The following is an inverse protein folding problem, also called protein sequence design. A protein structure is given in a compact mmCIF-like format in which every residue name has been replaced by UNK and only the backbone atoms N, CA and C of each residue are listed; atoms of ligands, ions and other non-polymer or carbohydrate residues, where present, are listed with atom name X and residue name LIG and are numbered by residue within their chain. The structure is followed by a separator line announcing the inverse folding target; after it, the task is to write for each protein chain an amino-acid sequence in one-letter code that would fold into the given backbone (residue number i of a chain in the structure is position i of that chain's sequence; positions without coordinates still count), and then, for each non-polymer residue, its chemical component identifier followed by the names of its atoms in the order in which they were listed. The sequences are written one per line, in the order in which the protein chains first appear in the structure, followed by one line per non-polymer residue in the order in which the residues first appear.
data_IF_910124062970
#
_entry.id   IF_910124062970
#
_cell.length_a   1.000
_cell.length_b   1.000
_cell.length_c   1.000
_cell.angle_alpha   90.00
_cell.angle_beta   90.00
_cell.angle_gamma   90.00
#
_symmetry.space_group_name_H-M   'P 1'
#
loop_
_entity.id
_entity.type
_entity.pdbx_description
1 polymer ?
#
# COMPACT_ATOMS: atom_id res chain seq x y z
N UNK A 1 -9.73 22.32 -12.26
CA UNK A 1 -9.43 20.65 -11.45
C UNK A 1 -9.88 20.36 -10.24
N UNK A 2 -10.68 19.86 -10.01
CA UNK A 2 -10.72 19.35 -8.40
C UNK A 2 -10.89 17.90 -8.23
N UNK A 3 -9.26 17.97 -7.82
CA UNK A 3 -8.71 15.96 -7.72
C UNK A 3 -9.22 15.79 -6.63
N UNK A 4 -10.07 15.03 -5.89
CA UNK A 4 -10.57 14.28 -4.60
C UNK A 4 -8.89 13.82 -4.02
N UNK A 5 -8.52 13.58 -2.83
CA UNK A 5 -7.50 12.86 -2.64
C UNK A 5 -7.32 11.52 -2.71
N UNK A 6 -8.27 10.68 -2.53
CA UNK A 6 -9.14 9.57 -3.01
C UNK A 6 -8.71 9.10 -4.64
N UNK A 7 -9.39 9.92 -5.48
CA UNK A 7 -8.53 9.56 -6.90
C UNK A 7 -7.16 9.73 -6.98
N UNK A 8 -6.57 10.70 -6.47
CA UNK A 8 -4.97 11.07 -6.79
C UNK A 8 -4.59 9.43 -5.87
N UNK A 9 -4.69 9.20 -4.68
CA UNK A 9 -4.40 7.76 -3.91
C UNK A 9 -4.20 6.73 -5.26
N UNK A 10 -5.72 6.55 -5.48
CA UNK A 10 -6.10 5.50 -6.18
C UNK A 10 -5.34 4.87 -7.88
N UNK A 11 -4.91 5.91 -8.59
CA UNK A 11 -4.35 6.71 -9.82
C UNK A 11 -2.71 6.56 -9.27
N UNK A 12 -2.01 7.13 -7.98
CA UNK A 12 -0.59 6.66 -7.79
C UNK A 12 -0.52 5.04 -7.82
N UNK A 13 -1.48 4.28 -7.11
CA UNK A 13 -1.21 2.73 -6.20
C UNK A 13 -1.64 2.20 -7.86
N UNK A 14 -2.29 2.46 -8.77
CA UNK A 14 -2.55 2.11 -10.07
C UNK A 14 -0.81 1.93 -10.48
N UNK A 15 -0.51 2.63 -10.08
CA UNK A 15 0.98 3.02 -11.13
C UNK A 15 2.02 2.26 -10.08
N UNK A 16 1.86 2.26 -8.93
CA UNK A 16 2.76 1.52 -7.81
C UNK A 16 2.84 0.38 -7.88
N UNK A 17 1.49 -0.14 -7.34
CA UNK A 17 1.13 -1.64 -7.96
C UNK A 17 2.17 -2.87 -9.14
N UNK A 18 2.09 -1.98 -10.08
CA UNK A 18 2.54 -3.19 -10.88
C UNK A 18 4.32 -3.05 -10.62
N UNK A 19 5.00 -1.76 -10.30
CA UNK A 19 6.64 -2.00 -9.76
C UNK A 19 6.20 -2.66 -8.84
N UNK A 20 5.33 -2.83 -7.60
CA UNK A 20 5.32 -3.37 -6.55
C UNK A 20 5.45 -5.08 -6.99
N UNK A 21 4.78 -5.23 -7.67
CA UNK A 21 4.42 -6.74 -8.13
C UNK A 21 5.88 -7.33 -9.32
N UNK A 22 6.40 -6.37 -9.68
CA UNK A 22 7.32 -6.61 -10.14
C UNK A 22 8.36 -6.96 -9.30
N UNK A 23 9.02 -6.26 -8.23
CA UNK A 23 9.27 -6.56 -7.50
C UNK A 23 9.92 -7.93 -6.01
N UNK A 24 8.56 -7.83 -6.01
CA UNK A 24 7.71 -9.17 -5.53
C UNK A 24 8.34 -10.12 -6.18
N UNK A 25 7.75 -9.84 -7.25
CA UNK A 25 8.62 -11.63 -8.26
C UNK A 25 9.88 -12.04 -8.63
N UNK A 26 10.61 -10.65 -8.70
CA UNK A 26 11.97 -10.58 -8.77
C UNK A 26 13.00 -11.49 -7.68
N UNK A 27 12.07 -11.50 -5.87
CA UNK A 27 12.45 -11.57 -4.77
C UNK A 27 11.92 -13.20 -5.19
N UNK A 28 10.76 -13.24 -5.73
CA UNK A 28 10.17 -14.71 -5.55
C UNK A 28 11.09 -15.55 -6.37
N UNK A 29 11.62 -15.26 -7.86
CA UNK A 29 12.45 -16.17 -8.41
C UNK A 29 14.08 -15.67 -8.12
N UNK A 30 14.02 -15.43 -7.27
CA UNK A 30 16.11 -15.34 -6.69
C UNK A 30 16.27 -16.17 -6.53
N UNK A 31 15.61 -17.31 -6.01
CA UNK A 31 15.95 -18.83 -4.96
C UNK A 31 16.69 -18.32 -3.70
N UNK A 32 16.39 -17.47 -3.20
CA UNK A 32 16.62 -16.93 -1.86
C UNK A 32 15.62 -17.42 -0.72
N UNK A 33 14.27 -17.53 -1.52
CA UNK A 33 13.22 -18.73 -0.50
C UNK A 33 13.44 -19.88 -1.15
N UNK A 34 14.12 -20.61 0.20
CA UNK A 34 14.41 -22.16 0.32
C UNK A 34 13.40 -23.23 0.47
N UNK A 35 12.79 -23.10 1.40
CA UNK A 35 11.58 -24.10 1.70
C UNK A 35 10.38 -23.57 1.75
N UNK A 36 9.29 -23.89 1.77
CA UNK A 36 7.73 -23.28 1.47
C UNK A 36 7.18 -22.94 2.37
N UNK A 37 7.98 -22.97 3.75
CA UNK A 37 7.65 -21.81 4.96
C UNK A 37 8.11 -20.45 4.36
N UNK A 38 9.56 -20.45 4.03
CA UNK A 38 10.38 -19.08 3.93
C UNK A 38 8.84 -18.43 2.86
N UNK A 39 8.58 -19.07 1.70
CA UNK A 39 7.85 -19.06 0.73
C UNK A 39 6.14 -18.19 1.21
N UNK A 40 5.68 -18.89 2.29
CA UNK A 40 4.66 -18.28 2.91
C UNK A 40 4.64 -17.27 4.37
N UNK A 41 6.14 -17.11 4.40
CA UNK A 41 6.18 -16.05 5.53
C UNK A 41 6.40 -14.85 4.68
N UNK A 42 6.99 -15.04 3.27
CA UNK A 42 7.53 -14.02 2.40
C UNK A 42 6.07 -13.30 1.69
N UNK A 43 5.09 -13.62 1.80
CA UNK A 43 3.80 -13.76 1.01
C UNK A 43 2.88 -13.21 2.35
N UNK A 44 3.08 -13.67 3.60
CA UNK A 44 2.38 -13.12 4.84
C UNK A 44 2.81 -12.08 5.07
N UNK A 45 4.21 -11.71 5.27
CA UNK A 45 4.83 -10.09 5.32
C UNK A 45 4.74 -9.30 3.89
N UNK A 46 4.67 -9.72 2.92
CA UNK A 46 4.90 -8.54 2.02
C UNK A 46 3.04 -8.07 1.45
N UNK A 47 2.16 -8.72 1.72
CA UNK A 47 0.83 -8.82 1.07
C UNK A 47 0.39 -7.96 2.09
N UNK A 48 0.16 -8.09 3.40
CA UNK A 48 -1.10 -7.09 4.69
C UNK A 48 0.31 -5.85 4.55
N UNK A 49 1.47 -5.60 4.29
CA UNK A 49 2.14 -4.37 4.36
C UNK A 49 2.28 -3.67 3.23
N UNK A 50 1.85 -4.24 1.93
CA UNK A 50 1.01 -3.66 1.07
C UNK A 50 0.01 -2.99 1.05
N UNK A 51 -1.17 -3.78 1.69
CA UNK A 51 -2.40 -3.27 1.86
C UNK A 51 -2.39 -2.40 3.13
N UNK A 52 -1.56 -2.14 4.29
CA UNK A 52 -1.58 -1.22 5.20
C UNK A 52 -1.10 -0.30 4.38
N UNK A 53 -0.42 -0.20 3.70
CA UNK A 53 0.18 1.14 3.43
C UNK A 53 -0.43 1.61 2.40
N UNK A 54 -1.91 1.20 1.23
CA UNK A 54 -2.33 1.64 0.83
C UNK A 54 -3.80 2.25 1.80
N UNK A 55 -4.43 1.60 2.64
CA UNK A 55 -5.05 1.89 3.71
C UNK A 55 -4.73 3.05 4.71
N UNK A 56 -3.55 2.85 4.80
CA UNK A 56 -2.91 4.17 5.44
C UNK A 56 -2.90 5.84 5.19
N UNK A 57 -3.27 5.58 3.65
CA UNK A 57 -3.21 6.63 3.05
C UNK A 57 -4.47 7.53 3.18
N UNK A 58 -6.06 6.70 3.40
CA UNK A 58 -7.05 6.97 3.73
C UNK A 58 -7.15 6.95 5.26
N UNK A 59 -6.76 6.72 6.33
CA UNK A 59 -6.70 7.04 7.50
C UNK A 59 -5.66 8.24 7.82
N UNK A 60 -4.62 8.81 7.25
CA UNK A 60 -4.21 10.03 7.37
C UNK A 60 -5.27 11.00 6.09
N UNK A 61 -5.77 10.89 5.70
CA UNK A 61 -6.77 11.90 5.04
C UNK A 61 -7.77 11.83 6.08
N UNK A 62 -8.78 10.78 6.68
CA UNK A 62 -9.73 10.79 7.71
C UNK A 62 -9.19 11.59 8.73
N UNK A 63 -8.26 11.79 9.80
CA UNK A 63 -7.05 11.95 10.51
C UNK A 63 -7.01 13.81 10.05
N UNK A 64 -6.68 14.33 8.97
CA UNK A 64 -6.30 15.74 8.31
C UNK A 64 -7.96 15.87 8.67
N UNK A 65 -8.82 15.57 7.73
CA UNK A 65 -10.53 15.98 7.65
C UNK A 65 -10.77 16.45 8.77
N UNK A 66 -10.79 15.33 9.77
CA UNK A 66 -11.41 15.74 11.29
C UNK A 66 -10.33 16.85 11.75
N UNK A 67 -9.12 16.89 12.14
CA UNK A 67 -8.45 18.28 12.56
C UNK A 67 -8.97 19.40 11.43
N UNK A 68 -9.18 19.48 10.16
CA UNK A 68 -9.97 20.69 9.89
C UNK A 68 -11.35 21.27 10.60
N UNK A 69 -11.85 20.10 10.47
CA UNK A 69 -13.39 20.41 10.99
C UNK A 69 -13.73 20.83 11.94
N UNK A 70 -12.90 20.50 13.19
CA UNK A 70 -12.81 20.49 14.50
C UNK A 70 -11.58 22.37 15.13
N UNK A 71 -10.96 22.96 14.20
CA UNK A 71 -10.83 24.01 14.07
C UNK A 71 -12.15 25.14 13.45
N UNK A 72 -13.04 24.86 12.82
CA UNK A 72 -14.07 25.73 12.59
C UNK A 72 -15.67 25.64 13.23
N UNK A 73 -15.59 24.70 14.46
CA UNK A 73 -16.32 24.83 15.73
C UNK A 73 -15.98 25.32 16.92
#
# INVERSE_FOLDING_TARGET
MNYSFKTLWNAMFLAVGPVWFVLVWMIWSSGQLKTAEDHTLFLGLVIPGFILIYVSGFLIQKRHAKKIQGQHS
#
